data_IF_262498480785
#
_entry.id   IF_262498480785
#
_cell.length_a   1.000
_cell.length_b   1.000
_cell.length_c   1.000
_cell.angle_alpha   90.00
_cell.angle_beta   90.00
_cell.angle_gamma   90.00
#
_symmetry.space_group_name_H-M   'P 1'
#
loop_
_entity.id
_entity.type
_entity.pdbx_description
1 polymer ?
#
# COMPACT_ATOMS: atom_id res chain seq x y z
N UNK A 1 24.56 2.88 23.45
CA UNK A 1 24.40 2.47 21.76
C UNK A 1 23.66 1.53 21.70
N UNK A 2 23.05 1.16 20.99
CA UNK A 2 22.53 -0.37 20.50
C UNK A 2 23.16 -0.32 18.99
N UNK A 3 24.19 -1.51 19.30
CA UNK A 3 24.88 -2.60 18.24
C UNK A 3 24.22 -2.35 16.65
N UNK A 4 22.88 -2.39 16.61
CA UNK A 4 22.11 -2.70 15.50
C UNK A 4 22.53 -1.50 14.49
N UNK A 5 22.87 -0.53 14.58
CA UNK A 5 22.36 0.43 13.46
C UNK A 5 24.10 1.18 13.21
N UNK A 6 25.02 0.13 13.77
CA UNK A 6 26.49 0.67 13.22
C UNK A 6 27.28 -0.09 12.34
N UNK A 7 26.73 -1.06 11.76
CA UNK A 7 27.59 -2.04 10.45
C UNK A 7 26.98 -2.84 9.67
N UNK A 8 26.58 -1.91 9.13
CA UNK A 8 26.22 -2.37 7.19
C UNK A 8 26.85 -1.76 6.28
N UNK A 9 28.06 -2.55 5.74
CA UNK A 9 29.03 -1.54 4.64
C UNK A 9 27.87 -1.65 3.74
N UNK A 10 26.76 -1.76 3.06
CA UNK A 10 26.04 -1.23 2.32
C UNK A 10 24.98 -0.39 2.90
N UNK A 11 25.06 0.75 4.17
CA UNK A 11 24.34 1.47 4.58
C UNK A 11 25.25 3.08 4.01
N UNK A 12 26.36 2.90 3.84
CA UNK A 12 27.06 4.40 3.13
C UNK A 12 26.59 5.22 2.33
N UNK A 13 25.36 4.74 2.02
CA UNK A 13 24.32 5.69 1.39
C UNK A 13 23.02 6.09 1.88
N UNK A 14 23.00 5.55 3.41
CA UNK A 14 21.77 6.07 4.09
C UNK A 14 21.90 7.24 4.94
N UNK A 15 20.97 8.46 5.21
CA UNK A 15 21.58 9.34 6.38
C UNK A 15 21.55 8.49 7.37
N UNK A 16 21.70 9.18 8.31
CA UNK A 16 21.70 8.67 9.82
C UNK A 16 20.43 9.09 10.26
N UNK A 17 19.41 8.23 10.84
CA UNK A 17 18.81 9.08 11.95
C UNK A 17 19.22 10.11 12.94
N UNK A 18 17.78 10.69 13.24
CA UNK A 18 18.43 11.67 14.47
C UNK A 18 18.00 10.16 15.81
N UNK A 19 18.42 11.69 16.85
CA UNK A 19 18.48 10.13 18.23
C UNK A 19 17.01 9.88 18.76
N UNK A 20 16.21 10.32 18.18
CA UNK A 20 14.71 9.88 18.89
C UNK A 20 13.74 9.10 17.90
N UNK A 21 14.38 8.98 16.52
CA UNK A 21 14.21 7.60 15.82
C UNK A 21 14.89 6.87 15.80
N UNK A 22 16.01 6.55 16.42
CA UNK A 22 17.42 5.67 16.94
C UNK A 22 16.63 5.12 18.08
N UNK A 23 16.14 5.84 18.87
CA UNK A 23 14.77 5.30 20.32
C UNK A 23 13.64 4.79 19.88
N UNK A 24 13.00 5.57 18.85
CA UNK A 24 12.09 4.70 18.44
C UNK A 24 12.08 3.11 17.96
N UNK A 25 13.42 3.12 16.78
CA UNK A 25 13.39 1.82 16.21
C UNK A 25 13.82 0.84 17.27
N UNK A 26 14.84 1.14 18.20
CA UNK A 26 14.74 0.11 19.04
C UNK A 26 14.34 -0.49 19.73
N UNK A 27 12.98 0.42 20.02
CA UNK A 27 11.69 -0.08 20.96
C UNK A 27 11.40 -1.02 20.03
N UNK A 28 11.00 -1.27 18.49
CA UNK A 28 10.36 -2.06 17.82
C UNK A 28 11.45 -3.11 17.46
N UNK A 29 12.93 -2.96 17.60
CA UNK A 29 13.65 -4.27 17.60
C UNK A 29 13.70 -4.82 18.47
N UNK A 30 13.51 -4.54 19.88
CA UNK A 30 13.11 -5.06 21.29
C UNK A 30 12.00 -5.66 21.08
N UNK A 31 10.68 -5.24 20.62
CA UNK A 31 9.75 -5.90 20.36
C UNK A 31 9.58 -7.11 19.25
N UNK A 32 10.19 -7.00 18.30
CA UNK A 32 10.46 -8.26 16.95
C UNK A 32 10.90 -9.19 17.47
N UNK A 33 12.40 -9.00 18.25
CA UNK A 33 13.62 -9.73 19.09
C UNK A 33 12.30 -10.95 19.99
N UNK A 34 11.38 -10.02 20.58
CA UNK A 34 10.54 -11.03 21.76
C UNK A 34 9.53 -12.00 20.89
N UNK A 35 9.42 -11.57 19.83
CA UNK A 35 7.93 -11.80 18.63
C UNK A 35 9.06 -13.02 18.05
N UNK A 36 10.07 -13.05 17.38
CA UNK A 36 11.22 -13.99 17.20
C UNK A 36 11.19 -14.90 18.45
N UNK A 37 11.58 -14.62 19.29
CA UNK A 37 11.84 -15.84 20.53
C UNK A 37 10.63 -16.90 20.80
N UNK A 38 9.35 -16.01 20.98
CA UNK A 38 7.96 -16.59 20.33
C UNK A 38 7.51 -17.54 20.04
N UNK A 39 8.14 -17.53 18.64
CA UNK A 39 7.51 -18.00 17.50
C UNK A 39 8.94 -19.76 17.27
N UNK A 40 9.52 -19.50 18.01
CA UNK A 40 10.89 -20.46 17.96
C UNK A 40 11.95 -20.25 17.30
N UNK A 41 12.41 -18.71 17.69
CA UNK A 41 13.89 -18.03 16.81
C UNK A 41 13.39 -17.67 15.39
N UNK A 42 12.30 -17.65 14.63
CA UNK A 42 12.47 -17.37 13.29
C UNK A 42 10.81 -17.33 13.22
N UNK A 43 11.03 -15.60 11.95
CA UNK A 43 9.32 -15.10 11.48
C UNK A 43 9.63 -15.57 10.51
N UNK A 44 8.07 -15.61 9.28
CA UNK A 44 8.17 -15.51 7.99
C UNK A 44 8.26 -13.67 8.15
N UNK A 45 8.92 -13.59 6.77
CA UNK A 45 9.40 -12.46 6.37
C UNK A 45 7.91 -11.19 5.97
N UNK A 46 6.42 -12.21 5.83
CA UNK A 46 5.32 -11.49 6.20
C UNK A 46 5.12 -10.80 7.03
N UNK A 47 5.56 -11.74 8.57
CA UNK A 47 5.09 -11.25 9.82
C UNK A 47 5.97 -9.94 10.54
N UNK A 48 7.26 -10.26 9.98
CA UNK A 48 8.35 -9.37 9.86
C UNK A 48 7.90 -7.74 9.43
N UNK A 49 7.17 -7.83 8.46
CA UNK A 49 6.73 -6.52 7.23
C UNK A 49 5.29 -6.42 7.87
N UNK A 50 4.34 -7.04 8.60
CA UNK A 50 3.86 -6.66 9.08
C UNK A 50 3.74 -6.11 10.78
N UNK A 51 4.78 -6.17 11.14
CA UNK A 51 5.11 -5.61 12.58
C UNK A 51 5.97 -4.39 12.39
N UNK A 52 6.67 -4.50 11.38
CA UNK A 52 7.68 -3.07 10.92
C UNK A 52 6.55 -2.02 10.14
N UNK A 53 5.93 -2.66 9.42
CA UNK A 53 4.87 -1.48 8.84
C UNK A 53 3.83 -1.13 10.01
N UNK A 54 2.77 -2.12 10.65
CA UNK A 54 1.61 -1.34 11.27
C UNK A 54 2.22 -1.80 12.51
N UNK A 55 3.15 -2.55 13.49
CA UNK A 55 3.16 -2.50 14.79
C UNK A 55 2.14 -1.48 15.15
N UNK A 56 1.29 -1.21 16.23
CA UNK A 56 0.82 -0.37 17.17
C UNK A 56 1.47 0.18 18.08
N UNK A 57 1.59 1.75 17.29
CA UNK A 57 2.77 2.80 17.96
C UNK A 57 4.16 2.49 17.53
N UNK A 58 4.74 1.66 16.94
CA UNK A 58 5.64 1.70 16.37
C UNK A 58 5.99 0.80 15.16
N UNK A 59 4.85 0.67 13.94
CA UNK A 59 5.48 0.44 13.14
C UNK A 59 5.25 1.60 11.85
N UNK A 60 5.78 1.56 11.04
CA UNK A 60 6.22 2.45 9.98
C UNK A 60 4.63 3.71 9.93
N UNK A 61 3.68 2.90 9.26
CA UNK A 61 2.11 3.45 9.42
C UNK A 61 1.65 3.92 10.45
N UNK A 62 2.14 3.53 11.41
CA UNK A 62 1.26 3.37 12.58
C UNK A 62 2.00 3.97 14.28
N UNK A 63 3.58 4.37 13.89
CA UNK A 63 4.08 5.53 14.53
C UNK A 63 3.70 6.97 14.74
N UNK A 64 3.24 7.51 14.32
CA UNK A 64 2.72 9.03 14.54
C UNK A 64 3.79 9.78 14.52
N UNK A 65 4.88 9.22 13.90
CA UNK A 65 6.03 10.40 13.31
C UNK A 65 5.49 11.47 12.23
N UNK A 66 5.91 12.47 12.19
CA UNK A 66 5.79 13.50 11.00
C UNK A 66 6.21 12.74 9.60
N UNK A 67 5.43 12.34 8.79
CA UNK A 67 5.62 11.42 7.78
C UNK A 67 5.26 11.69 6.11
N UNK A 68 4.71 12.74 6.11
CA UNK A 68 3.91 13.17 4.98
C UNK A 68 3.58 14.76 4.71
N UNK A 69 4.59 15.24 3.38
CA UNK A 69 4.35 16.60 2.97
C UNK A 69 5.74 16.62 1.96
N UNK A 70 6.08 17.59 1.97
CA UNK A 70 7.53 18.01 1.33
C UNK A 70 8.79 17.33 1.78
N UNK A 71 8.29 16.58 2.87
CA UNK A 71 9.58 15.59 3.38
C UNK A 71 8.92 14.72 3.86
N UNK A 72 8.21 14.17 3.28
CA UNK A 72 7.92 12.72 3.40
C UNK A 72 8.52 11.68 2.36
N UNK A 73 8.31 10.31 2.48
CA UNK A 73 9.39 9.65 1.89
C UNK A 73 8.98 9.06 0.48
N UNK A 74 7.56 9.68 -0.17
CA UNK A 74 7.54 9.73 -1.28
C UNK A 74 6.14 10.56 -1.65
N UNK A 75 5.39 10.61 -2.56
CA UNK A 75 4.80 11.70 -3.56
C UNK A 75 3.90 10.67 -4.27
N UNK A 76 2.68 10.52 -3.96
CA UNK A 76 1.83 9.61 -4.40
C UNK A 76 0.60 10.37 -5.34
N UNK A 77 -0.23 10.27 -6.03
CA UNK A 77 -0.36 10.86 -7.33
C UNK A 77 -1.28 11.84 -7.00
N UNK A 78 -2.34 11.40 -5.83
CA UNK A 78 -3.13 12.81 -5.30
C UNK A 78 -2.09 13.66 -5.13
N UNK A 79 -1.34 13.63 -4.78
CA UNK A 79 -0.30 15.02 -4.43
C UNK A 79 0.48 15.57 -5.35
N UNK A 80 0.35 15.37 -6.68
CA UNK A 80 1.12 15.84 -7.84
C UNK A 80 0.08 16.45 -8.57
N UNK A 81 -1.27 16.04 -8.59
CA UNK A 81 -2.15 16.68 -9.62
C UNK A 81 -3.60 16.71 -8.96
N UNK A 82 -4.41 17.98 -8.90
CA UNK A 82 -6.10 17.21 -8.42
C UNK A 82 -6.79 16.98 -9.75
N UNK A 83 -6.06 17.07 -10.97
CA UNK A 83 -6.58 16.04 -12.22
C UNK A 83 -7.00 14.75 -11.94
N UNK A 84 -5.95 13.92 -11.13
CA UNK A 84 -6.29 12.48 -10.55
C UNK A 84 -7.80 12.51 -10.10
N UNK A 85 -7.54 12.91 -9.16
CA UNK A 85 -9.02 12.93 -8.07
C UNK A 85 -10.32 13.31 -9.23
N UNK A 86 -10.48 14.30 -9.64
CA UNK A 86 -11.22 14.73 -10.51
C UNK A 86 -11.50 13.73 -11.54
N UNK A 87 -10.64 12.75 -12.20
CA UNK A 87 -10.97 11.86 -13.25
C UNK A 87 -11.56 10.80 -12.48
N UNK A 88 -11.03 10.53 -11.33
CA UNK A 88 -11.52 9.04 -10.33
C UNK A 88 -12.98 9.80 -10.19
N UNK A 89 -13.33 10.98 -9.95
CA UNK A 89 -14.92 11.31 -9.13
C UNK A 89 -15.57 11.22 -10.91
N UNK A 90 -15.02 11.13 -12.03
CA UNK A 90 -15.92 11.43 -12.92
C UNK A 90 -16.36 9.62 -13.09
N UNK A 91 -15.57 8.66 -12.96
CA UNK A 91 -15.43 7.30 -13.62
C UNK A 91 -16.59 7.05 -12.30
N UNK A 92 -16.54 7.65 -10.65
CA UNK A 92 -17.56 7.17 -9.56
C UNK A 92 -18.95 7.92 -10.11
N UNK A 93 -18.92 8.77 -10.44
CA UNK A 93 -20.32 8.86 -11.16
C UNK A 93 -21.03 8.56 -12.07
N UNK A 94 -20.16 7.73 -12.89
CA UNK A 94 -20.69 6.77 -13.68
C UNK A 94 -20.86 5.34 -13.17
N UNK A 95 -20.21 5.25 -12.33
CA UNK A 95 -20.77 4.12 -11.34
C UNK A 95 -21.88 4.27 -10.84
N UNK A 96 -22.11 5.37 -10.41
CA UNK A 96 -23.23 5.91 -9.68
C UNK A 96 -24.81 5.93 -10.61
N UNK A 97 -24.64 6.11 -11.89
CA UNK A 97 -25.50 6.64 -12.57
C UNK A 97 -25.68 5.14 -13.47
N UNK A 98 -25.02 4.21 -13.05
CA UNK A 98 -25.44 2.51 -13.32
C UNK A 98 -26.22 1.85 -12.32
N UNK A 99 -25.87 2.40 -11.35
CA UNK A 99 -27.11 2.21 -10.52
C UNK A 99 -26.60 1.56 -9.03
N UNK A 100 -25.30 1.91 -9.14
CA UNK A 100 -24.54 2.17 -7.82
C UNK A 100 -24.55 2.97 -6.51
N UNK A 101 -24.99 2.41 -5.30
CA UNK A 101 -25.30 3.26 -4.16
C UNK A 101 -24.11 4.15 -4.39
N UNK A 102 -24.52 5.72 -3.46
CA UNK A 102 -23.54 6.59 -3.46
C UNK A 102 -22.92 6.85 -2.15
N UNK A 103 -21.86 5.84 -1.76
CA UNK A 103 -21.28 5.42 -1.19
C UNK A 103 -19.62 5.73 -1.62
N UNK A 104 -18.72 5.99 -1.04
CA UNK A 104 -17.38 5.59 -1.17
C UNK A 104 -16.60 4.99 0.19
N UNK A 105 -16.07 4.12 0.10
CA UNK A 105 -14.99 3.61 1.02
C UNK A 105 -13.62 3.59 0.71
N UNK A 106 -12.77 4.54 0.78
CA UNK A 106 -11.39 4.26 0.58
C UNK A 106 -10.54 3.93 1.69
N UNK A 107 -9.75 2.66 1.23
CA UNK A 107 -8.66 2.12 1.63
C UNK A 107 -7.34 3.37 1.83
N UNK A 108 -7.22 3.57 3.33
CA UNK A 108 -5.46 4.52 3.06
C UNK A 108 -5.47 5.62 2.62
N UNK A 109 -6.33 6.32 2.97
CA UNK A 109 -6.50 7.87 2.42
C UNK A 109 -5.35 8.91 1.93
N UNK A 110 -4.34 8.79 3.04
CA UNK A 110 -3.09 9.05 3.21
C UNK A 110 -3.07 10.46 3.83
N UNK A 111 -2.93 11.35 2.85
CA UNK A 111 -2.89 12.68 3.35
C UNK A 111 -4.67 13.51 3.53
N UNK A 112 -5.39 12.48 2.36
CA UNK A 112 -6.61 13.34 2.40
C UNK A 112 -7.67 14.05 0.98
N UNK A 113 -6.17 14.13 0.58
CA UNK A 113 -6.48 14.47 -0.79
C UNK A 113 -7.34 14.37 -1.96
N UNK A 114 -7.14 12.98 -1.70
CA UNK A 114 -7.86 12.04 -2.97
C UNK A 114 -9.25 12.06 -2.68
N UNK A 115 -9.60 12.30 -1.32
CA UNK A 115 -10.75 12.71 -1.02
C UNK A 115 -11.51 13.62 -0.93
N UNK A 116 -10.93 15.01 -0.58
CA UNK A 116 -11.31 16.42 -0.86
C UNK A 116 -11.44 16.45 -2.13
N UNK A 117 -10.73 16.21 -3.02
CA UNK A 117 -10.37 15.74 -4.83
C UNK A 117 -11.80 15.39 -5.09
N UNK A 118 -12.70 14.25 -4.87
CA UNK A 118 -13.39 13.52 -5.95
C UNK A 118 -14.49 14.22 -4.47
N UNK A 119 -14.53 14.17 -3.78
CA UNK A 119 -15.93 15.57 -3.05
C UNK A 119 -16.18 16.48 -3.40
N UNK A 120 -15.41 17.15 -3.90
CA UNK A 120 -15.04 18.68 -4.80
C UNK A 120 -15.82 18.94 -5.99
N UNK A 121 -15.60 17.40 -6.86
CA UNK A 121 -15.73 16.70 -8.09
C UNK A 121 -17.36 16.55 -8.40
N UNK A 122 -17.84 16.06 -7.16
CA UNK A 122 -19.04 15.22 -7.69
C UNK A 122 -20.13 15.99 -7.66
N UNK A 123 -21.05 15.80 -8.61
CA UNK A 123 -22.19 16.70 -8.69
C UNK A 123 -23.43 16.47 -7.54
N UNK A 124 -23.02 15.24 -7.53
CA UNK A 124 -24.50 15.24 -5.95
C UNK A 124 -24.18 14.56 -4.46
N UNK A 125 -24.55 14.22 -3.74
CA UNK A 125 -24.08 13.91 -2.47
C UNK A 125 -23.77 12.37 -2.87
N UNK A 126 -22.52 11.95 -1.72
CA UNK A 126 -21.98 10.63 -1.26
C UNK A 126 -21.84 11.16 -0.03
N UNK A 127 -21.71 9.97 0.73
CA UNK A 127 -20.99 9.39 1.92
C UNK A 127 -20.23 8.94 1.41
N UNK A 128 -18.64 9.43 2.26
CA UNK A 128 -17.66 8.90 2.34
C UNK A 128 -17.22 8.53 3.16
N UNK A 129 -16.50 7.08 3.66
CA UNK A 129 -16.02 6.54 4.44
C UNK A 129 -14.66 6.42 4.23
N UNK A 130 -13.83 6.30 5.34
CA UNK A 130 -12.14 6.04 5.22
C UNK A 130 -11.84 5.21 5.80
N UNK A 131 -10.96 3.98 5.73
CA UNK A 131 -10.38 3.32 6.68
C UNK A 131 -8.60 3.81 6.62
N UNK A 132 -8.00 4.07 7.86
CA UNK A 132 -7.00 4.19 8.21
C UNK A 132 -6.45 3.38 9.34
N UNK A 133 -5.75 2.79 9.35
CA UNK A 133 -4.93 2.37 10.46
C UNK A 133 -4.07 3.10 11.84
N UNK A 134 -3.51 4.80 10.73
CA UNK A 134 -3.01 5.53 11.52
C UNK A 134 -3.66 6.35 12.44
N UNK A 135 -3.32 5.94 13.66
CA UNK A 135 -4.23 7.21 14.05
C UNK A 135 -4.02 8.65 14.06
N UNK A 136 -2.47 8.97 13.73
CA UNK A 136 -2.15 10.41 13.32
C UNK A 136 -2.47 10.49 12.31
N UNK A 137 -2.28 9.85 10.89
CA UNK A 137 -3.09 10.44 9.77
C UNK A 137 -4.27 10.58 9.45
N UNK A 138 -4.91 9.70 10.71
CA UNK A 138 -6.78 9.97 10.56
C UNK A 138 -6.65 11.51 11.09
N UNK A 139 -5.92 12.14 12.24
CA UNK A 139 -5.97 13.24 12.71
C UNK A 139 -5.77 14.38 11.92
N UNK A 140 -4.32 14.14 10.85
CA UNK A 140 -4.08 14.75 9.34
C UNK A 140 -5.89 15.30 8.92
N UNK A 141 -5.85 14.06 8.40
CA UNK A 141 -7.03 13.89 7.23
C UNK A 141 -8.18 14.58 7.88
N UNK A 142 -8.71 14.39 8.89
CA UNK A 142 -9.26 15.38 9.61
C UNK A 142 -9.27 16.79 9.92
N UNK A 143 -7.98 17.30 10.29
CA UNK A 143 -7.93 18.75 10.16
C UNK A 143 -7.94 19.08 8.60
N UNK A 144 -7.11 18.81 8.03
CA UNK A 144 -7.15 18.81 6.50
C UNK A 144 -8.52 19.25 5.53
N UNK A 145 -9.22 17.92 5.53
CA UNK A 145 -10.89 17.86 5.36
C UNK A 145 -11.59 19.06 6.20
N UNK A 146 -11.53 19.25 7.32
CA UNK A 146 -12.63 20.06 7.89
C UNK A 146 -11.54 21.24 7.22
N UNK A 147 -10.55 21.58 6.95
CA UNK A 147 -9.83 23.09 6.75
C UNK A 147 -10.67 23.41 4.94
N UNK A 148 -10.74 22.37 4.29
CA UNK A 148 -10.87 23.00 2.46
C UNK A 148 -12.61 22.38 2.04
N UNK A 149 -12.78 21.68 3.13
CA UNK A 149 -14.53 21.30 2.70
C UNK A 149 -15.17 22.45 3.44
N UNK A 150 -16.30 22.39 2.47
CA UNK A 150 -17.51 23.02 3.24
C UNK A 150 -18.24 22.30 4.63
N UNK A 151 -18.51 22.92 5.78
CA UNK A 151 -19.22 22.19 6.77
C UNK A 151 -20.49 20.93 6.22
N UNK A 152 -21.27 21.07 5.67
CA UNK A 152 -22.08 20.48 5.11
C UNK A 152 -21.72 19.45 4.40
N UNK A 153 -20.52 19.13 3.45
CA UNK A 153 -19.87 18.22 2.68
C UNK A 153 -18.83 17.63 3.71
N UNK A 154 -17.96 17.99 4.80
CA UNK A 154 -17.63 17.68 5.61
C UNK A 154 -17.96 16.35 6.65
N UNK A 155 -18.86 17.19 7.02
CA UNK A 155 -19.98 15.99 7.85
C UNK A 155 -20.32 14.59 7.09
N UNK A 156 -19.89 14.64 5.72
CA UNK A 156 -20.58 13.07 5.22
C UNK A 156 -19.01 12.28 4.97
N UNK A 157 -18.63 12.81 5.46
CA UNK A 157 -16.87 12.25 5.79
C UNK A 157 -16.61 11.42 7.15
N UNK A 158 -16.88 9.86 6.79
CA UNK A 158 -16.23 9.02 8.19
C UNK A 158 -15.23 8.69 8.23
N UNK A 159 -14.73 8.30 9.26
CA UNK A 159 -13.61 7.73 9.42
C UNK A 159 -14.12 6.08 10.09
N UNK A 160 -13.89 4.95 9.62
CA UNK A 160 -14.21 3.51 10.35
C UNK A 160 -12.53 3.06 10.96
N UNK A 161 -12.99 2.24 12.00
CA UNK A 161 -11.93 1.46 12.35
C UNK A 161 -11.90 0.00 12.16
N UNK A 162 -12.98 -0.11 11.10
CA UNK A 162 -13.40 -1.59 10.64
C UNK A 162 -14.31 -1.50 9.77
N UNK A 163 -14.24 -2.75 8.57
CA UNK A 163 -15.59 -2.53 7.78
C UNK A 163 -16.84 -2.52 8.12
N UNK A 164 -17.75 -1.72 7.37
CA UNK A 164 -19.21 -1.54 8.04
C UNK A 164 -20.04 -2.99 7.72
N UNK A 165 -20.93 -2.91 8.34
CA UNK A 165 -21.68 -4.42 8.50
C UNK A 165 -22.08 -4.85 7.04
N UNK A 166 -22.85 -3.27 6.34
CA UNK A 166 -23.44 -3.36 4.97
C UNK A 166 -22.92 -2.31 4.43
N UNK A 167 -22.42 -2.80 2.77
CA UNK A 167 -21.83 -1.36 2.44
C UNK A 167 -22.67 -1.72 0.93
N UNK A 168 -22.44 -0.92 0.01
CA UNK A 168 -23.06 -0.80 -1.20
C UNK A 168 -22.50 0.49 -1.59
N UNK A 169 -21.90 0.98 -2.74
CA UNK A 169 -21.10 1.84 -3.06
C UNK A 169 -19.80 1.45 -4.18
N UNK A 170 -18.63 2.16 -4.19
CA UNK A 170 -17.47 2.25 -4.83
C UNK A 170 -16.32 2.06 -3.68
N UNK A 171 -15.65 0.95 -3.93
CA UNK A 171 -14.61 0.70 -3.17
C UNK A 171 -13.07 1.95 -3.78
N UNK A 172 -12.38 2.40 -2.82
CA UNK A 172 -10.70 2.85 -3.61
C UNK A 172 -9.88 2.14 -2.40
N UNK A 173 -8.93 2.12 -3.26
CA UNK A 173 -7.58 1.99 -3.02
C UNK A 173 -6.54 1.95 -3.38
N UNK A 174 -5.79 3.49 -3.12
CA UNK A 174 -4.72 4.24 -4.12
C UNK A 174 -3.40 3.63 -3.83
N UNK A 175 -2.60 2.98 -4.27
CA UNK A 175 -0.83 2.59 -3.08
C UNK A 175 -1.53 2.12 -1.99
N UNK A 176 -2.50 0.97 -2.39
CA UNK A 176 -2.12 0.32 -0.77
C UNK A 176 -1.76 -0.73 -1.09
N UNK A 177 -2.01 -1.98 -2.24
CA UNK A 177 -2.26 -3.14 -2.31
C UNK A 177 -0.46 -3.69 -2.07
N UNK A 178 0.59 -2.71 -2.59
CA UNK A 178 1.84 -2.84 -2.82
C UNK A 178 2.65 -2.65 -1.14
N UNK A 179 2.00 -2.38 -0.42
CA UNK A 179 2.53 -2.32 1.17
C UNK A 179 1.63 -3.58 1.83
N UNK A 180 0.83 -4.19 1.15
CA UNK A 180 0.33 -5.50 2.06
C UNK A 180 1.34 -6.30 2.45
N UNK A 181 1.64 -6.74 3.26
CA UNK A 181 3.07 -7.84 3.85
C UNK A 181 2.70 -8.88 2.93
N UNK A 182 4.02 -9.00 1.98
CA UNK A 182 4.23 -10.32 1.06
C UNK A 182 5.14 -11.52 1.99
N UNK A 183 4.84 -12.62 1.46
CA UNK A 183 5.66 -13.60 2.02
C UNK A 183 7.36 -13.39 0.79
N UNK A 184 8.09 -13.91 0.92
CA UNK A 184 9.46 -13.93 0.08
C UNK A 184 9.74 -15.26 0.09
N UNK A 185 9.56 -15.64 -1.49
CA UNK A 185 10.00 -17.22 -1.76
C UNK A 185 11.41 -17.01 -2.61
N UNK A 186 12.21 -18.20 -2.24
CA UNK A 186 13.39 -18.29 -3.04
C UNK A 186 13.79 -19.44 -3.69
N UNK A 187 14.72 -19.83 -4.43
CA UNK A 187 14.65 -20.86 -5.17
C UNK A 187 16.32 -21.35 -5.51
N UNK A 188 16.59 -22.13 -4.44
CA UNK A 188 17.81 -22.80 -4.85
C UNK A 188 17.67 -24.15 -6.17
N UNK A 189 17.47 -25.09 -5.65
CA UNK A 189 17.17 -26.44 -6.35
C UNK A 189 15.73 -26.83 -6.51
N UNK A 190 15.22 -26.17 -5.55
CA UNK A 190 13.74 -26.60 -5.12
C UNK A 190 13.45 -24.99 -4.48
N UNK A 191 11.81 -24.41 -4.28
CA UNK A 191 11.34 -23.49 -3.68
C UNK A 191 11.40 -23.53 -2.21
N UNK A 192 11.50 -22.72 -1.74
CA UNK A 192 11.51 -22.55 -0.07
C UNK A 192 11.32 -20.70 0.47
N UNK A 193 10.37 -20.83 1.76
CA UNK A 193 10.34 -19.76 2.00
C UNK A 193 11.42 -19.06 2.71
N UNK A 194 11.52 -17.75 2.70
CA UNK A 194 12.27 -17.05 3.58
C UNK A 194 11.80 -16.76 4.74
N UNK A 195 12.17 -16.48 6.00
CA UNK A 195 12.72 -15.94 7.19
C UNK A 195 13.39 -15.33 7.84
N UNK A 196 13.04 -14.41 8.96
CA UNK A 196 13.77 -13.71 9.69
C UNK A 196 14.24 -13.98 11.06
N UNK A 197 15.29 -13.86 11.24
CA UNK A 197 15.87 -14.63 12.78
C UNK A 197 17.00 -13.32 13.28
N UNK A 198 16.91 -13.16 14.34
CA UNK A 198 18.02 -12.24 14.99
C UNK A 198 19.57 -12.87 15.59
N UNK A 199 20.67 -12.45 15.42
CA UNK A 199 21.36 -13.80 15.51
C UNK A 199 21.94 -12.71 16.86
N UNK A 200 21.93 -12.43 17.78
CA UNK A 200 22.29 -11.32 18.76
C UNK A 200 22.90 -10.24 18.84
N UNK A 201 23.19 -9.45 17.17
CA UNK A 201 23.58 -8.48 17.18
C UNK A 201 22.35 -7.99 16.04
N UNK A 202 21.91 -8.47 15.00
CA UNK A 202 21.28 -7.96 13.80
C UNK A 202 20.04 -9.50 13.64
N UNK A 203 19.36 -8.58 12.60
CA UNK A 203 18.21 -9.15 11.85
C UNK A 203 19.02 -9.84 10.82
N UNK A 204 18.91 -11.14 10.55
CA UNK A 204 19.33 -11.85 9.25
C UNK A 204 17.99 -12.49 8.22
N UNK A 205 18.32 -12.94 7.38
CA UNK A 205 17.55 -14.04 6.23
C UNK A 205 17.96 -15.33 7.12
N UNK A 206 16.74 -16.48 6.94
CA UNK A 206 17.16 -17.63 7.13
C UNK A 206 16.02 -18.79 6.11
N UNK A 207 16.60 -19.94 6.00
CA UNK A 207 15.76 -20.44 5.14
C UNK A 207 13.98 -20.89 5.92
N UNK A 208 13.16 -20.89 6.13
CA UNK A 208 11.95 -20.90 6.89
C UNK A 208 11.20 -22.42 6.94
N UNK A 209 10.79 -22.88 5.47
CA UNK A 209 10.09 -23.97 4.74
C UNK A 209 10.15 -24.47 3.62
N UNK A 210 9.99 -25.34 3.05
CA UNK A 210 9.76 -25.56 1.89
C UNK A 210 8.77 -25.98 1.55
N UNK A 211 7.61 -25.97 2.49
CA UNK A 211 6.23 -26.59 2.68
C UNK A 211 5.52 -25.19 3.49
N UNK A 212 5.08 -24.32 2.30
CA UNK A 212 4.18 -23.41 2.48
C UNK A 212 3.40 -23.33 1.55
N UNK A 213 2.05 -22.41 1.40
CA UNK A 213 1.02 -22.17 0.91
C UNK A 213 1.59 -20.97 -0.51
N UNK A 214 2.93 -20.15 0.07
CA UNK A 214 4.04 -18.80 -0.61
C UNK A 214 4.54 -19.78 -1.71
N UNK A 215 4.88 -21.25 -1.07
CA UNK A 215 5.98 -21.97 -1.98
C UNK A 215 5.14 -22.82 -2.72
N UNK A 216 3.84 -23.22 -2.58
CA UNK A 216 2.71 -23.70 -3.55
C UNK A 216 2.61 -23.12 -4.27
N UNK A 217 1.99 -21.67 -4.37
CA UNK A 217 1.46 -21.13 -4.96
C UNK A 217 2.68 -20.10 -6.47
N UNK A 218 4.19 -20.14 -5.81
CA UNK A 218 5.23 -20.19 -6.86
C UNK A 218 5.52 -21.19 -7.09
N UNK A 219 5.44 -22.96 -7.17
CA UNK A 219 5.72 -23.33 -7.94
C UNK A 219 4.35 -23.88 -9.20
N UNK A 220 3.11 -23.54 -8.78
CA UNK A 220 2.37 -23.73 -9.55
C UNK A 220 1.94 -22.42 -10.67
N UNK A 221 2.81 -21.11 -10.46
CA UNK A 221 3.34 -20.50 -11.41
C UNK A 221 4.41 -20.69 -12.11
N UNK A 222 5.25 -21.36 -11.99
CA UNK A 222 6.44 -21.72 -12.69
C UNK A 222 6.24 -22.87 -13.48
N UNK A 223 5.34 -23.92 -12.96
CA UNK A 223 4.35 -25.03 -13.88
C UNK A 223 3.85 -24.59 -14.67
N UNK A 224 3.35 -23.34 -14.77
CA UNK A 224 2.58 -22.48 -15.93
C UNK A 224 2.86 -22.06 -16.72
N UNK A 225 3.71 -20.75 -16.17
CA UNK A 225 4.77 -19.65 -17.10
C UNK A 225 5.73 -20.00 -17.39
N UNK A 226 6.66 -21.34 -17.21
CA UNK A 226 7.79 -22.18 -17.11
C UNK A 226 9.23 -21.45 -16.46
N UNK A 227 9.70 -22.11 -16.94
CA UNK A 227 11.12 -22.26 -15.39
C UNK A 227 11.33 -21.45 -14.91
N UNK A 228 11.90 -21.08 -13.87
CA UNK A 228 12.59 -19.59 -13.06
C UNK A 228 13.93 -20.43 -12.74
N UNK A 229 14.56 -19.45 -12.70
CA UNK A 229 16.54 -20.24 -12.75
C UNK A 229 16.61 -20.27 -11.12
N UNK A 230 17.76 -21.17 -10.98
CA UNK A 230 18.38 -20.92 -9.33
C UNK A 230 18.76 -19.83 -8.95
N UNK A 231 18.86 -19.01 -8.15
CA UNK A 231 18.97 -18.11 -7.05
C UNK A 231 17.77 -16.92 -7.62
N UNK A 232 16.88 -17.48 -7.97
CA UNK A 232 15.45 -16.47 -7.70
C UNK A 232 15.08 -16.29 -6.61
N UNK A 233 14.52 -15.15 -6.34
CA UNK A 233 13.88 -14.82 -5.24
C UNK A 233 12.76 -13.49 -5.44
N UNK A 234 11.43 -13.73 -4.76
CA UNK A 234 10.34 -12.87 -5.23
C UNK A 234 9.43 -13.28 -3.86
N UNK A 235 8.22 -12.50 -3.99
CA UNK A 235 6.77 -11.81 -3.58
C UNK A 235 6.20 -12.69 -3.87
N UNK A 236 4.97 -13.43 -2.96
CA UNK A 236 3.76 -13.92 -3.49
C UNK A 236 2.98 -13.43 -1.87
N UNK A 237 2.00 -12.30 -2.40
CA UNK A 237 0.90 -12.00 -1.79
C UNK A 237 -0.56 -12.43 -1.22
N UNK A 238 -0.38 -13.63 0.03
CA UNK A 238 -1.58 -14.56 0.32
C UNK A 238 -2.53 -13.59 1.24
N UNK A 239 -2.73 -12.45 1.34
CA UNK A 239 -4.01 -11.46 1.75
C UNK A 239 -4.53 -10.93 0.86
N UNK A 240 -4.40 -10.94 -0.56
CA UNK A 240 -5.58 -10.64 -1.55
C UNK A 240 -6.90 -11.12 -1.57
N UNK A 241 -6.95 -12.74 -1.04
CA UNK A 241 -7.72 -13.34 -1.06
C UNK A 241 -8.75 -13.25 0.59
N UNK A 242 -7.85 -13.05 1.89
CA UNK A 242 -8.69 -12.92 2.94
C UNK A 242 -9.64 -11.29 2.98
N UNK A 243 -8.92 -10.44 2.23
CA UNK A 243 -8.93 -9.33 2.23
C UNK A 243 -10.46 -9.14 1.37
N UNK A 244 -10.13 -9.37 0.24
CA UNK A 244 -11.28 -9.39 -1.10
C UNK A 244 -12.91 -10.68 -0.28
N UNK A 245 -12.42 -11.57 0.36
CA UNK A 245 -13.47 -12.30 1.28
C UNK A 245 -14.35 -11.22 1.80
N UNK A 246 -13.36 -10.35 2.68
CA UNK A 246 -14.10 -10.03 4.03
C UNK A 246 -14.94 -8.72 3.53
N UNK A 247 -14.38 -8.19 2.09
CA UNK A 247 -14.90 -7.11 1.35
C UNK A 247 -16.54 -7.85 1.33
N UNK A 248 -16.36 -8.96 0.63
CA UNK A 248 -17.65 -9.20 -0.42
C UNK A 248 -18.60 -9.71 1.00
N UNK A 249 -18.28 -10.65 1.73
CA UNK A 249 -19.07 -10.29 3.25
C UNK A 249 -19.95 -9.18 3.75
N UNK A 250 -19.28 -7.94 3.33
CA UNK A 250 -19.92 -6.96 3.98
C UNK A 250 -20.83 -6.25 3.13
N UNK A 251 -20.46 -6.53 1.71
CA UNK A 251 -20.63 -5.63 0.82
C UNK A 251 -22.14 -6.49 -0.36
N UNK A 252 -23.08 -5.67 -0.39
CA UNK A 252 -24.20 -6.22 -1.14
C UNK A 252 -23.74 -5.96 -2.84
N UNK A 253 -23.56 -5.08 -3.14
CA UNK A 253 -23.48 -4.49 -4.61
C UNK A 253 -22.02 -3.40 -4.22
N UNK A 254 -20.82 -3.71 -4.62
CA UNK A 254 -19.86 -3.07 -4.59
C UNK A 254 -18.87 -2.88 -6.01
N UNK A 255 -18.32 -1.97 -6.56
CA UNK A 255 -17.29 -1.44 -7.66
C UNK A 255 -16.07 -0.90 -6.94
N UNK A 256 -14.71 -1.98 -7.06
CA UNK A 256 -13.55 -1.96 -6.41
C UNK A 256 -12.65 -1.12 -7.69
N UNK A 257 -12.39 -0.49 -7.19
CA UNK A 257 -10.88 0.61 -8.05
C UNK A 257 -9.72 0.02 -6.92
N UNK A 258 -8.77 -0.41 -8.31
CA UNK A 258 -7.35 -0.58 -7.36
C UNK A 258 -6.64 0.38 -8.13
N UNK A 259 -5.96 1.01 -7.66
CA UNK A 259 -4.72 1.72 -8.43
C UNK A 259 -3.19 1.40 -7.81
N UNK A 260 -2.41 0.69 -8.21
CA UNK A 260 -1.34 0.37 -8.17
C UNK A 260 -0.06 0.44 -9.02
N UNK A 261 1.00 0.15 -9.04
CA UNK A 261 1.97 0.30 -9.64
C UNK A 261 2.17 -1.91 -9.62
N UNK A 262 2.59 -2.54 -10.77
CA UNK A 262 2.43 -3.17 -10.76
C UNK A 262 2.74 -4.17 -12.02
N UNK A 263 2.28 -5.73 -12.69
CA UNK A 263 2.60 -6.08 -13.44
C UNK A 263 1.85 -7.69 -13.35
N UNK A 264 1.40 -7.85 -14.45
CA UNK A 264 0.89 -8.88 -15.01
C UNK A 264 1.50 -10.04 -14.51
N UNK A 265 1.55 -11.43 -14.83
CA UNK A 265 2.40 -12.14 -14.38
C UNK A 265 3.38 -12.75 -15.30
N UNK A 266 2.98 -12.59 -16.45
CA UNK A 266 4.36 -13.14 -17.20
C UNK A 266 5.34 -11.51 -16.88
N UNK A 267 4.74 -10.42 -16.88
CA UNK A 267 6.28 -9.43 -16.64
C UNK A 267 6.91 -9.20 -14.87
N UNK A 268 5.90 -9.69 -14.32
CA UNK A 268 6.33 -9.79 -12.92
C UNK A 268 7.14 -11.18 -12.41
N UNK A 269 6.98 -11.94 -13.02
CA UNK A 269 7.72 -13.17 -12.97
C UNK A 269 8.83 -13.59 -14.02
N UNK A 270 9.22 -12.72 -15.13
CA UNK A 270 10.31 -12.96 -15.70
C UNK A 270 11.30 -13.64 -15.22
N UNK A 271 12.65 -14.50 -16.09
CA UNK A 271 13.34 -14.45 -15.79
C UNK A 271 14.26 -14.16 -14.96
N UNK A 272 14.79 -13.07 -16.15
CA UNK A 272 15.62 -11.81 -15.55
C UNK A 272 15.30 -11.23 -14.42
N UNK A 273 14.44 -11.18 -13.60
CA UNK A 273 13.93 -10.19 -12.59
C UNK A 273 14.13 -11.07 -10.99
N UNK A 274 15.62 -12.03 -11.15
CA UNK A 274 15.93 -12.82 -10.35
C UNK A 274 16.13 -12.20 -8.38
N UNK A 275 15.77 -10.97 -8.19
CA UNK A 275 15.54 -10.31 -7.02
C UNK A 275 14.26 -9.50 -6.52
N UNK A 276 13.21 -9.92 -7.63
CA UNK A 276 12.11 -9.85 -7.10
C UNK A 276 12.00 -8.37 -7.56
N UNK A 277 10.50 -7.73 -6.70
CA UNK A 277 10.21 -6.34 -6.74
C UNK A 277 10.35 -5.45 -5.69
N UNK A 278 10.68 -5.89 -3.93
CA UNK A 278 10.54 -5.31 -2.97
C UNK A 278 11.91 -4.55 -2.85
N UNK A 279 10.94 -3.41 -2.45
CA UNK A 279 11.51 -2.74 -2.44
C UNK A 279 11.52 -1.60 -1.10
N UNK A 280 12.55 -0.73 -0.62
CA UNK A 280 12.42 0.09 0.49
C UNK A 280 12.49 1.75 0.44
N UNK A 281 12.15 2.29 0.82
CA UNK A 281 12.36 4.21 0.81
C UNK A 281 12.37 4.48 2.53
N UNK A 282 13.45 5.49 2.33
CA UNK A 282 13.63 6.25 3.46
C UNK A 282 14.64 7.66 2.39
N UNK A 283 13.51 8.28 3.55
CA UNK A 283 14.30 9.97 3.01
C UNK A 283 14.28 10.02 1.66
N UNK A 284 13.36 9.68 0.64
CA UNK A 284 13.70 9.86 -0.69
C UNK A 284 14.97 8.99 -1.68
N UNK A 285 15.45 7.99 -0.86
CA UNK A 285 16.38 6.93 -1.45
C UNK A 285 15.98 5.29 -0.88
N UNK A 286 15.73 5.01 -2.44
CA UNK A 286 15.18 3.69 -2.48
C UNK A 286 16.44 2.48 -2.36
N UNK A 287 15.90 1.39 -1.48
CA UNK A 287 17.28 0.45 -1.85
C UNK A 287 16.31 -0.61 -1.16
N UNK A 288 17.03 -2.09 -1.39
CA UNK A 288 16.66 -3.21 -1.56
C UNK A 288 16.44 -3.86 -0.31
N UNK A 289 16.52 -3.27 0.92
CA UNK A 289 17.16 -3.42 2.41
C UNK A 289 16.18 -3.56 3.38
N UNK A 290 15.42 -4.61 3.15
CA UNK A 290 14.27 -4.43 4.79
C UNK A 290 14.55 -4.56 6.18
N UNK A 291 15.47 -4.92 6.06
CA UNK A 291 16.30 -5.05 7.66
C UNK A 291 16.42 -3.80 8.13
N UNK A 292 17.01 -3.21 7.50
CA UNK A 292 17.34 -1.61 8.16
C UNK A 292 16.51 -0.81 8.50
N UNK A 293 16.75 -0.02 9.73
CA UNK A 293 16.08 0.98 10.57
C UNK A 293 14.78 0.58 10.46
N UNK A 294 13.96 -0.21 11.41
CA UNK A 294 12.98 -0.97 11.70
C UNK A 294 12.02 -0.22 11.79
N UNK A 295 10.69 0.18 11.05
CA UNK A 295 10.08 1.34 12.00
C UNK A 295 10.22 3.15 11.37
N UNK A 296 11.12 2.85 10.63
CA UNK A 296 11.70 4.11 10.03
C UNK A 296 11.76 4.38 8.57
N UNK A 297 11.62 3.25 7.66
CA UNK A 297 11.55 2.92 6.43
C UNK A 297 10.07 2.08 6.16
N UNK A 298 9.80 2.85 4.79
CA UNK A 298 8.88 1.84 4.07
C UNK A 298 9.16 0.97 3.24
N UNK A 299 8.23 -0.11 3.28
CA UNK A 299 8.85 -1.11 2.69
C UNK A 299 7.36 -1.67 1.45
N UNK A 300 8.07 -1.94 -0.02
CA UNK A 300 6.53 -2.29 -0.55
C UNK A 300 6.96 -3.28 -1.76
N UNK A 301 6.14 -3.53 -2.26
CA UNK A 301 6.59 -5.11 -3.27
C UNK A 301 5.86 -4.48 -4.23
N UNK A 302 5.87 -4.65 -5.47
CA UNK A 302 4.98 -4.63 -6.86
C UNK A 302 3.78 -5.53 -6.70
N UNK A 303 2.15 -4.82 -7.36
CA UNK A 303 1.38 -5.88 -7.30
C UNK A 303 1.42 -7.16 -8.24
N UNK A 304 1.13 -7.72 -8.28
CA UNK A 304 0.70 -8.98 -9.45
C UNK A 304 -0.64 -8.96 -9.39
N UNK A 305 -0.84 -7.96 -10.51
CA UNK A 305 -2.20 -8.54 -10.72
C UNK A 305 -3.26 -9.39 -11.13
N UNK A 306 -2.38 -10.29 -11.93
CA UNK A 306 -3.60 -11.68 -12.57
C UNK A 306 -3.36 -12.60 -10.94
N UNK A 307 -2.09 -12.50 -9.95
CA UNK A 307 -2.96 -12.84 -8.52
C UNK A 307 -3.82 -12.15 -7.80
N UNK A 308 -4.04 -10.70 -8.05
CA UNK A 308 -5.44 -10.11 -7.38
C UNK A 308 -6.53 -10.91 -8.00
N UNK A 309 -6.33 -10.61 -9.58
CA UNK A 309 -8.16 -11.00 -10.23
C UNK A 309 -8.39 -12.08 -9.78
N UNK A 310 -7.36 -13.29 -10.02
CA UNK A 310 -7.36 -14.60 -9.84
C UNK A 310 -8.37 -14.93 -8.02
N UNK A 311 -7.73 -13.89 -7.18
CA UNK A 311 -8.24 -13.81 -5.84
C UNK A 311 -9.67 -13.35 -5.75
N UNK A 312 -9.76 -12.07 -6.83
CA UNK A 312 -11.32 -11.70 -6.63
C UNK A 312 -12.04 -12.56 -7.42
N UNK A 313 -11.71 -13.24 -8.29
CA UNK A 313 -12.78 -14.42 -8.95
C UNK A 313 -12.78 -15.33 -7.86
N UNK A 314 -12.03 -15.77 -7.38
CA UNK A 314 -12.60 -17.31 -6.05
C UNK A 314 -13.24 -16.76 -5.22
N UNK A 315 -13.37 -14.85 -4.86
CA UNK A 315 -14.28 -14.58 -3.75
C UNK A 315 -15.86 -13.74 -4.56
N UNK A 316 -16.37 -14.73 -5.91
CA UNK A 316 -16.78 -14.40 -6.50
C UNK A 316 -17.45 -12.58 -6.85
N UNK A 317 -16.56 -12.03 -7.19
CA UNK A 317 -16.53 -10.80 -7.62
C UNK A 317 -15.59 -11.05 -9.27
N UNK A 318 -16.22 -10.00 -10.19
CA UNK A 318 -16.03 -9.73 -11.77
C UNK A 318 -14.69 -8.73 -11.43
N UNK A 319 -13.89 -10.07 -13.04
CA UNK A 319 -13.28 -8.23 -13.13
C UNK A 319 -14.14 -7.66 -14.20
N UNK A 320 -14.02 -6.31 -14.14
CA UNK A 320 -14.60 -5.44 -14.99
C UNK A 320 -13.83 -4.67 -16.21
N UNK A 321 -12.44 -4.53 -15.74
CA UNK A 321 -10.96 -3.75 -16.38
C UNK A 321 -10.17 -4.15 -15.77
N UNK A 322 -9.09 -4.03 -16.64
CA UNK A 322 -7.52 -3.96 -16.48
C UNK A 322 -6.73 -2.92 -17.52
N UNK A 323 -5.86 -1.84 -16.90
CA UNK A 323 -5.32 -1.06 -17.89
C UNK A 323 -4.18 -0.29 -17.23
N UNK A 324 -3.89 0.31 -17.63
CA UNK A 324 -2.52 1.05 -17.02
C UNK A 324 -3.09 2.55 -16.68
N UNK A 325 -2.68 3.39 -15.80
CA UNK A 325 -2.88 4.33 -15.02
C UNK A 325 -3.04 5.67 -16.32
N UNK A 326 -2.07 5.56 -17.52
CA UNK A 326 -2.52 6.72 -18.49
C UNK A 326 -3.46 6.85 -19.35
N UNK A 327 -4.03 5.36 -19.85
CA UNK A 327 -4.98 5.00 -20.22
C UNK A 327 -6.04 5.05 -19.72
N UNK A 328 -6.75 4.94 -17.96
CA UNK A 328 -7.84 4.94 -17.82
C UNK A 328 -7.70 6.50 -17.13
N UNK A 329 -6.91 7.20 -17.13
CA UNK A 329 -7.14 8.36 -16.88
C UNK A 329 -7.38 9.22 -18.50
N UNK A 330 -6.63 9.27 -19.19
CA UNK A 330 -6.84 9.09 -20.64
C UNK A 330 -8.46 9.80 -20.93
N UNK A 331 -9.13 8.06 -20.74
CA UNK A 331 -10.20 7.63 -21.05
C UNK A 331 -11.51 8.04 -19.84
N UNK A 332 -10.83 8.12 -18.64
CA UNK A 332 -11.70 9.16 -17.77
C UNK A 332 -11.75 10.57 -17.91
N UNK A 333 -11.32 10.75 -19.17
CA UNK A 333 -11.67 12.76 -19.22
C UNK A 333 -10.37 13.35 -18.80
N UNK A 334 -9.54 13.02 -18.53
CA UNK A 334 -8.05 13.52 -18.15
C UNK A 334 -7.82 14.89 -18.55
N UNK A 335 -8.17 15.42 -20.34
CA UNK A 335 -7.83 16.22 -20.70
C UNK A 335 -9.16 17.37 -20.72
N UNK A 336 -10.33 17.19 -20.74
CA UNK A 336 -11.28 16.96 -20.22
C UNK A 336 -11.54 18.18 -19.22
N UNK A 337 -11.02 17.46 -17.71
CA UNK A 337 -10.84 18.11 -16.51
C UNK A 337 -9.58 18.84 -16.48
N UNK A 338 -8.28 18.75 -17.62
CA UNK A 338 -7.94 20.24 -17.57
C UNK A 338 -7.84 21.07 -18.48
N UNK A 339 -8.53 21.53 -18.96
CA UNK A 339 -9.20 22.49 -19.77
C UNK A 339 -10.19 23.26 -19.19
N UNK A 340 -11.48 22.46 -17.99
CA UNK A 340 -11.80 23.36 -16.99
C UNK A 340 -11.22 24.60 -16.64
N UNK A 341 -12.48 25.67 -16.45
CA UNK A 341 -11.34 26.40 -16.02
C UNK A 341 -11.67 26.35 -14.25
N UNK A 342 -10.50 26.37 -14.00
CA UNK A 342 -10.60 26.32 -12.33
C UNK A 342 -11.22 27.46 -12.09
N UNK A 343 -12.26 26.40 -10.91
CA UNK A 343 -13.49 27.51 -10.41
C UNK A 343 -12.74 27.68 -8.98
N UNK A 344 -11.39 28.66 -8.79
CA UNK A 344 -11.60 29.75 -8.06
C UNK A 344 -10.26 30.53 -8.60
N UNK A 345 -10.59 31.87 -8.40
CA UNK A 345 -9.51 33.22 -9.07
C UNK A 345 -8.98 32.92 -7.42
N UNK A 346 -7.54 32.68 -7.43
CA UNK A 346 -6.61 32.61 -6.63
C UNK A 346 -4.83 32.05 -6.97
N UNK A 347 -5.01 31.27 -8.53
CA UNK A 347 -4.24 30.46 -8.96
C UNK A 347 -3.13 31.55 -9.22
N UNK A 348 -2.94 32.68 -9.68
CA UNK A 348 -2.20 33.99 -10.45
C UNK A 348 -1.34 34.63 -9.66
N UNK A 349 -1.63 34.17 -7.79
CA UNK A 349 -0.91 35.39 -6.57
C UNK A 349 0.26 33.88 -6.11
N UNK A 350 0.17 32.54 -6.63
CA UNK A 350 1.09 31.37 -6.35
C UNK A 350 2.25 30.96 -7.19
N UNK A 351 1.47 31.74 -7.95
CA UNK A 351 3.34 31.49 -9.75
C UNK A 351 3.66 32.79 -9.74
N UNK A 352 4.54 33.23 -9.06
CA UNK A 352 5.01 34.77 -9.19
C UNK A 352 5.64 35.13 -10.47
N UNK A 353 5.32 34.96 -11.02
CA UNK A 353 5.67 37.10 -12.02
C UNK A 353 5.44 37.54 -11.73
#
# INVERSE_FOLDING_TARGET
>A
MSSYHSERQTLAQLPRPAAGEIAHSNRLVEFLIAEIEQHGGIISFRDYMQFVLYQPGLGYYSAGLSKFGAGGDFVTAPEISPLFGSTLARQCELIFEQGAARNILEFGAGSGRLCQQILTRLSQSCTYSIIELSADLRLRQQEYLQSCLPGEVFQRVRWLDQLPVEFSGVVLGNEVLDAMPVHLVSKDQQWFELGVVFDGTRFNWCRLTDDSEAVSAISHIEATRGLLPAGYTTEVNLNFRPWLNALRECCEQAVILMIDYGYEQADYYRPERCSGTLICHYHHRSHADPLVYPGLQDISASVDFDAFADAAIDCGFEICGYTTQGQFLLAGGLLEEAERPLADKDTKSRLGF
#
